data_IF_527077041450
#
_entry.id   IF_527077041450
#
_cell.length_a   1.000
_cell.length_b   1.000
_cell.length_c   1.000
_cell.angle_alpha   90.00
_cell.angle_beta   90.00
_cell.angle_gamma   90.00
#
_symmetry.space_group_name_H-M   'P 1'
#
loop_
_entity.id
_entity.type
_entity.pdbx_description
1 polymer ?
#
# COMPACT_ATOMS: atom_id res chain seq x y z
N UNK A 1 -43.33 -78.68 7.88
CA UNK A 1 -44.04 -79.04 6.61
C UNK A 1 -43.54 -78.43 5.31
N UNK A 2 -43.10 -79.49 4.52
CA UNK A 2 -42.95 -79.53 3.04
C UNK A 2 -42.95 -78.37 1.82
N UNK A 3 -42.32 -78.31 0.95
CA UNK A 3 -41.79 -79.16 0.30
C UNK A 3 -41.27 -78.84 -1.10
N UNK A 4 -39.68 -79.43 -1.23
CA UNK A 4 -39.13 -79.44 -3.00
C UNK A 4 -40.09 -78.92 -3.76
N UNK A 5 -38.90 -78.13 -4.66
CA UNK A 5 -39.60 -77.80 -5.71
C UNK A 5 -38.90 -77.40 -7.23
N UNK A 6 -37.75 -78.42 -7.70
CA UNK A 6 -36.31 -78.59 -8.67
C UNK A 6 -37.14 -78.20 -9.67
N UNK A 7 -36.04 -77.34 -10.51
CA UNK A 7 -36.39 -77.50 -12.05
C UNK A 7 -35.22 -76.31 -12.75
N UNK A 8 -34.81 -77.40 -12.92
CA UNK A 8 -34.01 -77.10 -14.37
C UNK A 8 -32.70 -76.13 -15.15
N UNK A 9 -31.69 -76.34 -14.93
CA UNK A 9 -30.27 -75.51 -15.70
C UNK A 9 -30.67 -75.48 -17.19
N UNK A 10 -30.89 -73.95 -17.90
CA UNK A 10 -30.35 -73.52 -18.90
C UNK A 10 -29.32 -72.79 -19.37
N UNK A 11 -28.18 -72.70 -20.19
CA UNK A 11 -27.30 -72.60 -20.19
C UNK A 11 -27.18 -70.78 -20.87
N UNK A 12 -26.31 -69.94 -19.90
CA UNK A 12 -26.37 -68.81 -19.94
C UNK A 12 -24.98 -68.43 -21.43
N UNK A 13 -24.86 -67.51 -22.46
CA UNK A 13 -24.28 -66.35 -22.80
C UNK A 13 -23.21 -66.00 -22.40
N UNK A 14 -21.73 -66.91 -22.56
CA UNK A 14 -20.37 -66.20 -22.07
C UNK A 14 -20.54 -64.63 -22.63
N UNK A 15 -20.90 -63.65 -21.73
CA UNK A 15 -20.42 -62.23 -22.61
C UNK A 15 -18.82 -62.28 -21.56
N UNK A 16 -18.33 -61.48 -22.77
CA UNK A 16 -17.19 -61.25 -23.11
C UNK A 16 -16.87 -60.14 -22.27
N UNK A 17 -16.08 -60.03 -20.72
CA UNK A 17 -15.62 -58.55 -20.29
C UNK A 17 -14.70 -57.47 -21.19
N UNK A 18 -15.20 -56.00 -21.29
CA UNK A 18 -14.31 -55.55 -21.82
C UNK A 18 -13.18 -55.46 -20.99
N UNK A 19 -11.89 -55.39 -21.95
CA UNK A 19 -10.49 -55.18 -21.20
C UNK A 19 -10.50 -53.57 -21.04
N UNK A 20 -9.93 -53.19 -19.95
CA UNK A 20 -9.96 -51.92 -19.20
C UNK A 20 -8.74 -51.65 -19.41
N UNK A 21 -8.82 -50.55 -20.52
CA UNK A 21 -7.42 -49.85 -20.91
C UNK A 21 -7.13 -49.29 -19.57
N UNK A 22 -5.71 -49.43 -18.80
CA UNK A 22 -5.13 -48.51 -17.91
C UNK A 22 -4.60 -47.52 -18.81
N UNK A 23 -4.92 -46.04 -18.68
CA UNK A 23 -4.85 -44.97 -18.92
C UNK A 23 -3.01 -45.06 -18.04
N UNK A 24 -1.95 -44.69 -18.30
CA UNK A 24 -0.75 -44.41 -17.60
C UNK A 24 -0.65 -42.92 -18.00
N UNK A 25 -1.70 -41.59 -18.58
CA UNK A 25 -1.17 -40.49 -18.24
C UNK A 25 -1.44 -39.30 -17.01
N UNK A 26 -2.67 -39.91 -16.26
CA UNK A 26 -2.63 -39.10 -15.09
C UNK A 26 -1.86 -39.87 -14.01
N UNK A 27 -1.09 -40.59 -13.91
CA UNK A 27 -0.37 -40.66 -12.62
C UNK A 27 1.20 -39.70 -12.35
N UNK A 28 1.94 -39.54 -13.61
CA UNK A 28 2.81 -38.95 -13.92
C UNK A 28 3.09 -37.33 -13.33
N UNK A 29 1.70 -36.82 -13.83
CA UNK A 29 2.17 -34.87 -13.34
C UNK A 29 1.69 -35.39 -11.91
N UNK A 30 0.14 -35.65 -10.95
CA UNK A 30 0.06 -36.17 -9.74
C UNK A 30 1.06 -36.08 -8.94
N UNK A 31 2.48 -37.05 -9.46
CA UNK A 31 3.40 -37.51 -8.16
C UNK A 31 4.84 -36.24 -8.13
N UNK A 32 4.30 -36.00 -9.81
CA UNK A 32 5.30 -34.16 -9.65
C UNK A 32 5.06 -33.09 -9.02
N UNK A 33 3.49 -33.39 -9.15
CA UNK A 33 2.97 -31.70 -8.40
C UNK A 33 2.83 -32.28 -6.90
N UNK A 34 2.77 -33.27 -6.07
CA UNK A 34 3.43 -33.86 -5.13
C UNK A 34 4.71 -33.75 -4.64
N UNK A 35 5.86 -34.55 -5.37
CA UNK A 35 6.86 -33.92 -4.86
C UNK A 35 7.22 -32.92 -4.63
N UNK A 36 6.80 -31.84 -5.93
CA UNK A 36 7.02 -30.37 -5.54
C UNK A 36 6.31 -29.66 -4.63
N UNK A 37 5.54 -30.15 -4.17
CA UNK A 37 4.50 -29.91 -2.53
C UNK A 37 5.43 -29.71 -1.94
N UNK A 38 6.02 -31.23 -1.58
CA UNK A 38 6.89 -31.97 -0.47
C UNK A 38 8.18 -31.34 -0.38
N UNK A 39 8.76 -30.37 -1.23
CA UNK A 39 10.11 -30.15 -1.53
C UNK A 39 9.50 -28.37 -1.08
N UNK A 40 8.61 -28.42 -1.61
CA UNK A 40 8.27 -27.06 -0.77
C UNK A 40 8.09 -26.86 0.69
N UNK A 41 7.81 -27.96 1.02
CA UNK A 41 7.30 -27.94 2.55
C UNK A 41 8.33 -28.33 3.59
N UNK A 42 9.50 -28.45 2.51
CA UNK A 42 10.47 -29.19 3.07
C UNK A 42 11.73 -27.90 2.99
N UNK A 43 11.80 -27.22 2.33
CA UNK A 43 12.06 -25.87 2.05
C UNK A 43 11.72 -24.65 2.93
N UNK A 44 10.25 -25.00 3.19
CA UNK A 44 9.82 -24.12 4.40
C UNK A 44 10.49 -24.92 5.93
N UNK A 45 10.33 -25.91 5.94
CA UNK A 45 10.91 -26.56 7.48
C UNK A 45 12.18 -26.30 7.57
N UNK A 46 12.96 -26.02 6.90
CA UNK A 46 14.13 -25.64 7.00
C UNK A 46 14.69 -24.14 6.67
N UNK A 47 14.15 -23.34 7.24
CA UNK A 47 14.60 -21.76 7.37
C UNK A 47 14.67 -21.77 8.87
N UNK A 48 16.00 -21.51 9.19
CA UNK A 48 16.40 -21.51 10.50
C UNK A 48 15.64 -20.65 11.54
N UNK A 49 15.25 -21.29 12.58
CA UNK A 49 14.55 -20.45 13.42
C UNK A 49 15.21 -19.19 13.74
N UNK A 50 15.26 -18.16 13.37
CA UNK A 50 16.30 -16.75 13.65
C UNK A 50 16.10 -16.95 14.97
N UNK A 51 17.31 -17.12 16.11
CA UNK A 51 17.72 -17.00 17.33
C UNK A 51 17.41 -15.41 17.83
N UNK A 52 16.50 -15.43 18.03
CA UNK A 52 15.99 -14.16 18.95
C UNK A 52 17.62 -13.43 19.66
N UNK A 53 17.71 -11.98 19.32
CA UNK A 53 18.85 -11.85 19.87
C UNK A 53 18.73 -11.65 21.47
N UNK A 54 20.31 -11.86 21.72
CA UNK A 54 20.34 -12.11 23.21
C UNK A 54 20.27 -10.37 23.70
N UNK A 55 19.64 -9.73 24.27
CA UNK A 55 19.71 -8.73 24.83
C UNK A 55 20.16 -8.34 26.23
N UNK A 56 21.62 -7.96 26.26
CA UNK A 56 21.98 -7.48 27.42
C UNK A 56 21.08 -7.17 28.89
N UNK A 57 20.75 -7.75 29.77
CA UNK A 57 20.15 -6.73 31.20
C UNK A 57 21.52 -5.85 31.56
N UNK A 58 20.68 -5.25 31.93
CA UNK A 58 21.64 -3.93 32.70
C UNK A 58 21.48 -4.15 34.35
N UNK A 59 20.70 -5.11 34.65
CA UNK A 59 20.13 -5.41 36.17
C UNK A 59 19.80 -4.31 36.64
N UNK A 60 19.33 -2.96 35.81
CA UNK A 60 18.53 -2.02 36.64
C UNK A 60 17.32 -2.48 37.53
N UNK A 61 16.71 -2.24 38.19
CA UNK A 61 15.60 -2.08 38.42
C UNK A 61 14.78 -0.89 38.17
N UNK A 62 13.79 -1.47 36.96
CA UNK A 62 12.48 -0.31 36.76
C UNK A 62 11.97 0.42 37.65
N UNK A 63 12.02 0.46 38.95
CA UNK A 63 11.18 1.04 39.88
C UNK A 63 11.15 2.48 39.53
N UNK A 64 12.84 2.61 39.12
CA UNK A 64 12.89 4.10 38.79
C UNK A 64 13.01 4.66 37.61
N UNK A 65 12.41 3.87 36.80
CA UNK A 65 11.60 4.03 34.85
C UNK A 65 10.36 5.04 35.47
N UNK A 66 10.68 5.53 34.67
CA UNK A 66 9.01 5.55 33.97
C UNK A 66 8.85 6.26 32.36
N UNK A 67 7.87 5.20 31.69
CA UNK A 67 8.19 4.56 29.95
C UNK A 67 6.76 5.48 29.79
N UNK A 68 6.53 6.48 28.51
CA UNK A 68 5.45 6.60 27.78
C UNK A 68 5.92 6.53 26.45
N UNK A 69 4.62 6.50 25.49
CA UNK A 69 4.66 6.89 24.33
C UNK A 69 4.77 8.00 23.98
N UNK A 70 5.72 9.03 22.68
CA UNK A 70 4.94 10.42 22.84
C UNK A 70 4.59 10.31 21.15
N UNK A 71 3.37 10.90 20.82
CA UNK A 71 2.50 11.08 19.94
C UNK A 71 3.01 12.68 18.89
N UNK A 72 3.64 12.83 18.05
CA UNK A 72 3.74 14.17 17.28
C UNK A 72 3.02 13.64 16.32
N UNK A 73 2.17 15.41 16.39
CA UNK A 73 1.02 15.44 14.91
C UNK A 73 1.27 15.55 13.91
N UNK A 74 0.75 15.81 12.96
CA UNK A 74 1.02 15.91 11.56
C UNK A 74 2.05 17.69 11.50
N UNK A 75 2.74 17.76 10.08
CA UNK A 75 2.97 19.33 9.74
C UNK A 75 2.82 19.38 8.96
N UNK A 76 3.73 20.19 8.26
CA UNK A 76 2.95 20.81 6.78
C UNK A 76 3.41 20.51 5.63
N UNK A 77 4.77 19.53 6.07
CA UNK A 77 5.89 19.24 4.79
C UNK A 77 5.03 17.59 4.74
N UNK A 78 5.15 17.13 3.16
CA UNK A 78 4.78 16.04 2.60
C UNK A 78 4.71 15.10 3.75
N UNK A 79 6.17 14.28 4.12
CA UNK A 79 6.64 13.07 5.01
C UNK A 79 5.77 13.79 6.86
N UNK A 80 5.61 14.98 6.78
CA UNK A 80 5.57 15.16 8.01
C UNK A 80 4.08 14.97 8.37
N UNK A 81 3.22 14.89 7.50
CA UNK A 81 1.55 14.62 7.38
C UNK A 81 1.35 13.24 8.28
N UNK A 82 1.75 12.25 8.36
CA UNK A 82 1.53 11.38 8.80
C UNK A 82 1.79 11.00 10.52
N UNK A 83 2.59 12.17 10.87
CA UNK A 83 2.83 12.98 12.30
C UNK A 83 4.30 11.87 12.93
N UNK A 84 4.59 11.25 13.79
CA UNK A 84 5.76 10.30 14.35
C UNK A 84 5.00 10.16 16.08
N UNK A 85 5.30 8.72 16.18
CA UNK A 85 5.80 8.38 17.09
C UNK A 85 7.47 8.15 17.96
N UNK A 86 7.11 7.91 19.08
CA UNK A 86 8.63 7.71 20.04
C UNK A 86 8.52 7.01 21.45
N UNK A 87 9.25 6.34 22.09
CA UNK A 87 9.36 5.62 23.41
C UNK A 87 9.83 6.67 24.20
N UNK A 88 9.53 7.10 25.16
CA UNK A 88 10.35 8.05 26.39
C UNK A 88 10.61 7.45 27.53
N UNK A 89 11.63 7.63 27.74
CA UNK A 89 12.52 6.50 29.05
C UNK A 89 12.82 7.74 29.55
N UNK A 90 12.05 7.80 30.89
CA UNK A 90 12.62 9.15 32.17
C UNK A 90 13.73 7.97 33.18
N UNK A 91 14.17 8.21 33.83
CA UNK A 91 15.15 7.94 34.50
C UNK A 91 15.30 9.17 35.72
N UNK A 92 14.28 8.50 37.11
CA UNK A 92 14.08 9.39 38.24
C UNK A 92 15.40 9.74 39.33
N UNK A 93 16.23 8.46 39.33
CA UNK A 93 17.96 8.52 39.67
C UNK A 93 18.94 8.84 39.44
N UNK A 94 18.65 9.00 37.56
CA UNK A 94 19.81 9.95 37.21
C UNK A 94 19.12 11.15 36.69
N UNK A 95 18.14 11.43 36.40
CA UNK A 95 17.40 12.80 36.12
C UNK A 95 17.54 13.10 34.70
N UNK A 96 17.37 11.57 34.02
CA UNK A 96 17.36 12.08 32.68
C UNK A 96 15.91 11.56 31.79
N UNK A 97 15.82 12.44 30.74
CA UNK A 97 14.86 12.09 30.00
C UNK A 97 14.89 11.89 28.48
N UNK A 98 15.11 10.52 27.93
CA UNK A 98 15.67 10.17 26.72
C UNK A 98 14.80 10.11 25.46
N UNK A 99 14.53 9.94 24.39
CA UNK A 99 13.40 9.97 24.00
C UNK A 99 14.13 8.98 22.68
N UNK A 100 13.55 7.87 22.10
CA UNK A 100 13.77 6.55 21.08
C UNK A 100 13.22 6.80 20.07
N UNK A 101 13.52 7.30 18.95
CA UNK A 101 12.89 8.03 17.51
C UNK A 101 13.25 6.98 16.50
N UNK A 102 12.30 6.38 15.95
CA UNK A 102 12.43 5.33 15.14
C UNK A 102 12.18 6.01 13.98
N UNK A 103 12.60 5.79 12.40
CA UNK A 103 12.28 6.22 11.53
C UNK A 103 13.55 7.47 11.34
N UNK A 104 14.68 7.69 11.59
CA UNK A 104 15.85 8.80 11.34
C UNK A 104 16.62 8.04 10.02
N UNK A 105 16.55 9.14 9.13
CA UNK A 105 16.90 9.13 7.67
C UNK A 105 18.37 9.75 7.71
N UNK A 106 19.46 9.37 6.69
CA UNK A 106 20.21 10.25 6.53
C UNK A 106 20.82 10.52 4.93
N UNK A 107 20.11 11.81 4.40
CA UNK A 107 20.57 12.14 2.79
C UNK A 107 22.38 11.58 2.59
N UNK A 108 23.05 12.02 3.28
CA UNK A 108 24.32 11.61 3.03
C UNK A 108 24.72 9.87 3.14
N UNK A 109 23.80 8.87 3.43
CA UNK A 109 24.14 7.44 2.80
C UNK A 109 24.62 7.84 1.37
N UNK A 110 25.67 6.46 1.02
CA UNK A 110 25.55 6.20 -0.17
C UNK A 110 24.43 6.05 -1.10
N UNK A 111 24.03 6.61 -2.30
CA UNK A 111 22.93 6.31 -3.18
C UNK A 111 21.56 6.20 -2.61
N UNK A 112 21.38 7.42 -1.11
CA UNK A 112 19.99 7.73 -0.87
C UNK A 112 19.07 8.19 -1.89
N UNK A 113 19.13 8.46 -2.48
CA UNK A 113 17.92 8.52 -3.62
C UNK A 113 17.83 7.33 -4.58
N UNK A 114 18.69 7.03 -4.91
CA UNK A 114 18.61 6.19 -5.77
C UNK A 114 17.90 4.92 -5.02
N UNK A 115 18.43 4.37 -3.79
CA UNK A 115 17.88 3.56 -2.60
C UNK A 115 16.15 3.48 -2.10
N UNK A 116 16.26 4.96 -1.70
CA UNK A 116 15.01 5.59 -1.68
C UNK A 116 13.44 5.25 -3.07
N UNK A 117 13.93 5.53 -4.39
CA UNK A 117 13.44 4.87 -5.87
C UNK A 117 13.24 3.48 -5.73
N UNK A 118 14.12 3.12 -5.25
CA UNK A 118 13.94 1.68 -5.10
C UNK A 118 13.36 0.61 -4.18
N UNK A 119 12.84 1.35 -3.41
CA UNK A 119 12.29 0.91 -2.29
C UNK A 119 13.27 0.64 -1.05
N UNK A 120 14.66 0.52 -1.44
CA UNK A 120 15.77 0.42 -0.48
C UNK A 120 15.94 1.55 0.49
N UNK A 121 14.90 1.59 1.33
CA UNK A 121 15.46 2.51 2.60
C UNK A 121 15.91 2.25 3.83
N UNK A 122 16.93 2.21 4.35
CA UNK A 122 17.86 2.15 5.34
C UNK A 122 17.70 3.17 6.41
N UNK A 123 17.00 3.23 7.54
CA UNK A 123 16.77 3.86 8.12
C UNK A 123 17.33 3.76 9.79
N UNK A 124 17.34 4.20 10.79
CA UNK A 124 17.83 4.04 12.18
C UNK A 124 16.77 4.57 13.48
N UNK A 125 16.87 4.03 14.50
CA UNK A 125 16.58 4.43 16.03
C UNK A 125 17.68 5.52 16.07
N UNK A 126 17.29 6.97 16.48
CA UNK A 126 18.29 7.55 17.32
C UNK A 126 17.27 7.91 18.34
N UNK A 127 18.24 8.13 19.98
CA UNK A 127 17.95 8.29 21.19
C UNK A 127 18.64 10.12 21.45
N UNK A 128 17.75 10.47 21.91
CA UNK A 128 18.10 12.33 22.21
C UNK A 128 17.56 12.72 23.33
N UNK A 129 17.24 14.11 24.02
CA UNK A 129 16.59 14.21 25.19
C UNK A 129 15.62 14.64 24.53
N UNK A 130 14.74 14.63 25.52
CA UNK A 130 13.54 15.11 25.22
C UNK A 130 13.33 16.44 24.85
N UNK A 131 13.82 17.10 25.20
CA UNK A 131 13.99 18.71 25.29
C UNK A 131 14.34 19.46 23.76
N UNK A 132 15.50 18.13 23.18
CA UNK A 132 15.24 18.65 21.93
C UNK A 132 14.07 18.54 20.93
N UNK A 133 13.87 17.18 21.29
CA UNK A 133 12.56 17.11 20.14
C UNK A 133 11.49 17.69 20.48
N UNK A 134 11.37 18.31 21.83
CA UNK A 134 9.77 19.57 22.04
C UNK A 134 10.38 20.93 21.61
N UNK A 135 11.66 21.25 21.49
CA UNK A 135 12.04 22.73 20.77
C UNK A 135 11.50 22.46 19.50
N UNK A 136 12.41 21.43 18.76
CA UNK A 136 11.77 21.36 17.23
C UNK A 136 10.61 21.23 17.08
N UNK A 137 9.45 20.44 17.39
CA UNK A 137 8.32 20.05 17.28
C UNK A 137 7.67 21.91 17.80
N UNK A 138 8.18 22.37 18.54
CA UNK A 138 7.15 23.54 18.91
C UNK A 138 7.22 24.57 18.24
N UNK A 139 8.86 24.57 17.28
CA UNK A 139 9.34 25.47 16.02
C UNK A 139 8.22 25.21 14.89
N UNK A 140 8.19 24.22 14.51
CA UNK A 140 7.01 23.75 13.73
C UNK A 140 6.03 23.83 13.38
N UNK A 141 5.41 24.16 14.88
CA UNK A 141 3.90 24.43 15.26
C UNK A 141 3.41 23.29 15.58
N UNK A 142 4.04 21.99 15.91
CA UNK A 142 3.31 20.17 15.77
C UNK A 142 2.98 20.16 17.24
N UNK A 143 1.60 19.48 17.30
CA UNK A 143 1.38 19.13 19.27
C UNK A 143 1.96 18.02 19.34
N UNK A 144 2.21 17.84 20.47
CA UNK A 144 2.77 16.73 21.04
C UNK A 144 2.25 16.05 22.35
N UNK A 145 1.58 14.88 22.19
CA UNK A 145 0.14 14.12 23.35
C UNK A 145 1.92 12.78 24.11
N UNK A 146 1.68 13.40 25.71
CA UNK A 146 2.24 11.94 25.93
C UNK A 146 0.89 11.36 26.39
N UNK A 147 1.39 9.86 26.89
CA UNK A 147 0.82 8.69 27.16
C UNK A 147 1.75 8.03 28.10
N UNK A 148 1.76 7.91 29.69
CA UNK A 148 2.40 7.29 30.41
C UNK A 148 1.70 5.68 30.68
N UNK A 149 2.94 4.74 30.45
CA UNK A 149 2.08 3.63 30.56
C UNK A 149 2.13 2.55 32.06
N UNK A 150 1.56 2.00 32.27
CA UNK A 150 0.82 0.98 33.12
C UNK A 150 2.22 -0.16 33.09
N UNK A 151 3.48 -0.27 32.99
CA UNK A 151 4.05 -1.31 32.88
C UNK A 151 4.76 -1.34 34.09
N UNK A 152 4.85 -2.77 34.09
CA UNK A 152 5.42 -3.40 35.54
C UNK A 152 6.72 -2.56 35.22
N UNK A 153 7.63 -2.75 36.84
CA UNK A 153 9.20 -2.75 36.80
C UNK A 153 9.70 -3.81 36.16
N UNK A 154 9.52 -4.64 35.77
CA UNK A 154 10.34 -5.76 35.13
C UNK A 154 10.30 -4.94 33.95
N UNK A 155 9.04 -4.83 33.18
CA UNK A 155 8.54 -4.75 32.20
C UNK A 155 9.40 -3.31 30.96
N UNK A 156 9.62 -2.07 32.32
CA UNK A 156 10.12 -0.88 32.32
C UNK A 156 11.67 -1.06 31.91
N UNK A 157 12.18 -2.22 32.73
CA UNK A 157 13.41 -2.34 32.53
C UNK A 157 13.74 -2.85 31.60
N UNK A 158 12.93 -4.07 30.60
CA UNK A 158 13.48 -5.03 29.78
C UNK A 158 13.24 -4.01 28.56
N UNK A 159 12.61 -3.13 28.51
CA UNK A 159 11.71 -2.33 27.41
C UNK A 159 12.94 -0.74 27.17
N UNK A 160 13.42 -0.60 28.46
CA UNK A 160 14.79 0.41 28.62
C UNK A 160 16.23 -0.12 28.17
N UNK A 161 16.09 -1.70 28.23
CA UNK A 161 17.71 -2.71 28.00
C UNK A 161 17.13 -2.56 26.39
N UNK A 162 16.47 -3.14 25.66
CA UNK A 162 16.13 -3.17 24.52
C UNK A 162 16.08 -2.18 23.57
N UNK A 163 15.39 -1.20 24.15
CA UNK A 163 15.74 0.74 23.17
C UNK A 163 17.44 1.00 23.05
N UNK A 164 17.83 0.29 24.38
CA UNK A 164 19.47 1.18 24.79
C UNK A 164 19.90 0.15 23.70
N UNK A 165 20.12 -1.35 23.48
CA UNK A 165 20.55 -2.04 23.06
C UNK A 165 20.37 -1.54 21.57
N UNK A 166 19.08 -1.68 21.12
CA UNK A 166 18.93 -0.96 19.74
C UNK A 166 19.17 0.21 19.06
N UNK A 167 19.51 1.29 19.66
CA UNK A 167 20.08 2.44 19.83
C UNK A 167 21.62 2.18 19.33
N UNK A 168 22.76 1.04 19.47
CA UNK A 168 23.92 1.05 19.47
C UNK A 168 24.33 0.74 18.01
N UNK A 169 25.23 1.50 17.54
CA UNK A 169 25.78 1.59 16.22
C UNK A 169 25.54 0.40 15.56
N UNK A 170 26.00 -1.36 16.40
CA UNK A 170 25.44 -2.19 15.01
C UNK A 170 24.42 -2.85 14.98
N UNK A 171 23.12 -2.59 15.99
CA UNK A 171 21.82 -3.19 16.05
C UNK A 171 21.23 -1.53 15.32
N UNK A 172 20.98 -0.38 15.13
CA UNK A 172 20.48 0.89 15.47
C UNK A 172 19.65 0.79 13.75
N UNK A 173 20.17 0.18 12.55
CA UNK A 173 19.79 0.69 11.01
C UNK A 173 19.02 -0.87 11.01
N UNK A 174 17.77 -0.30 10.23
CA UNK A 174 16.75 -1.23 10.03
C UNK A 174 16.39 -1.21 8.38
N UNK A 175 15.60 -2.41 7.75
CA UNK A 175 15.11 -1.76 6.80
C UNK A 175 13.30 -0.96 6.81
N UNK A 176 13.74 0.18 6.45
CA UNK A 176 11.84 0.98 6.56
C UNK A 176 10.98 0.44 5.40
N UNK A 177 9.76 0.49 5.93
CA UNK A 177 8.53 0.47 5.22
C UNK A 177 7.61 1.50 5.59
N UNK A 178 6.80 2.23 4.59
CA UNK A 178 5.91 3.28 4.71
C UNK A 178 4.38 3.00 5.84
N UNK A 179 4.30 1.15 5.51
CA UNK A 179 3.75 0.45 5.76
C UNK A 179 3.31 -0.63 7.04
N UNK A 180 4.59 -1.15 7.00
CA UNK A 180 5.37 -2.23 7.42
C UNK A 180 5.99 -2.32 8.46
N UNK A 181 6.99 -1.15 8.07
CA UNK A 181 7.92 -0.81 9.36
C UNK A 181 8.52 0.39 9.58
N UNK A 182 7.33 1.16 10.00
CA UNK A 182 7.85 2.65 10.15
C UNK A 182 7.81 3.40 11.86
N UNK A 183 7.96 4.20 11.91
CA UNK A 183 8.64 4.43 13.47
C UNK A 183 7.23 3.97 14.50
N UNK A 184 6.07 4.40 13.97
CA UNK A 184 4.85 3.31 15.04
C UNK A 184 4.97 2.25 15.05
N UNK A 185 4.81 1.59 13.41
CA UNK A 185 4.73 -0.07 13.89
C UNK A 185 6.30 -0.36 14.61
N UNK A 186 7.47 0.33 14.78
CA UNK A 186 8.27 -0.20 15.29
C UNK A 186 8.34 0.03 17.04
N UNK A 187 7.80 1.40 17.47
CA UNK A 187 7.38 1.58 18.77
C UNK A 187 5.93 0.73 19.24
N UNK A 188 5.08 0.26 18.60
CA UNK A 188 4.34 -1.07 18.43
C UNK A 188 5.12 -1.85 19.04
N UNK A 189 5.77 -2.52 17.96
CA UNK A 189 6.66 -3.81 18.26
C UNK A 189 7.44 -3.79 19.15
N UNK A 190 8.25 -2.73 20.18
CA UNK A 190 8.98 -2.57 20.83
C UNK A 190 7.96 -2.87 21.96
N UNK A 191 6.84 -2.30 22.52
CA UNK A 191 5.86 -2.46 23.53
C UNK A 191 5.50 -4.09 23.22
N UNK A 192 5.15 -4.46 22.59
CA UNK A 192 4.38 -5.39 22.03
C UNK A 192 5.13 -6.58 22.87
N UNK A 193 6.15 -6.50 22.40
CA UNK A 193 7.58 -7.77 22.62
C UNK A 193 7.69 -7.58 24.25
N UNK A 194 7.68 -6.39 25.58
CA UNK A 194 7.93 -6.34 26.81
C UNK A 194 6.61 -6.86 27.43
N UNK A 195 4.98 -6.48 26.66
CA UNK A 195 3.94 -7.04 27.07
C UNK A 195 3.75 -8.87 26.48
N UNK A 196 4.93 -9.21 26.05
CA UNK A 196 4.19 -11.10 25.82
C UNK A 196 3.22 -11.00 24.70
N UNK A 197 3.21 -9.99 23.72
CA UNK A 197 2.29 -10.08 22.32
C UNK A 197 0.43 -9.83 23.01
N UNK A 198 0.48 -8.86 24.14
CA UNK A 198 -1.08 -8.88 24.57
C UNK A 198 -1.76 -7.91 23.42
N UNK A 199 -0.89 -6.70 23.02
CA UNK A 199 -0.99 -5.54 22.51
C UNK A 199 -0.92 -6.28 20.99
N UNK A 200 -0.71 -6.85 20.22
CA UNK A 200 -0.65 -7.56 18.95
C UNK A 200 -1.87 -8.36 19.20
N UNK A 201 -2.41 -9.35 19.72
CA UNK A 201 -3.18 -10.09 20.31
C UNK A 201 -5.10 -9.55 20.15
N UNK A 202 -4.74 -8.17 21.02
CA UNK A 202 -5.77 -7.38 20.94
C UNK A 202 -6.24 -6.45 19.80
N UNK A 203 -5.14 -5.80 18.79
CA UNK A 203 -4.81 -5.11 18.03
C UNK A 203 -5.30 -6.17 16.24
N UNK A 204 -4.80 -7.21 16.18
CA UNK A 204 -5.06 -8.09 15.27
C UNK A 204 -6.48 -8.42 15.25
N UNK A 205 -7.74 -8.80 15.91
CA UNK A 205 -8.91 -8.91 16.03
C UNK A 205 -9.49 -7.88 15.82
N UNK A 206 -9.35 -6.47 16.21
CA UNK A 206 -9.58 -5.51 15.90
C UNK A 206 -9.90 -4.82 14.27
N UNK A 207 -11.19 -4.98 13.89
CA UNK A 207 -11.83 -4.31 12.52
C UNK A 207 -11.60 -3.31 12.23
N UNK A 208 -10.90 -3.00 11.02
CA UNK A 208 -11.38 -1.50 10.94
C UNK A 208 -12.24 -1.15 9.39
N UNK A 209 -12.21 0.01 9.02
CA UNK A 209 -12.71 0.06 7.87
C UNK A 209 -12.10 0.82 7.25
N UNK A 210 -10.82 1.07 7.50
CA UNK A 210 -9.74 2.00 7.00
C UNK A 210 -8.89 1.10 5.94
N UNK A 211 -8.15 1.65 5.02
CA UNK A 211 -7.23 0.52 4.15
C UNK A 211 -5.89 1.90 4.20
N UNK A 212 -4.52 1.21 3.38
CA UNK A 212 -3.37 1.58 3.85
C UNK A 212 -3.86 3.27 2.60
N UNK A 213 -4.44 2.78 1.14
CA UNK A 213 -4.96 3.95 0.68
C UNK A 213 -5.75 5.17 1.40
N UNK A 214 -7.19 4.70 1.91
CA UNK A 214 -7.53 5.20 2.96
C UNK A 214 -6.32 7.17 4.09
N UNK A 215 -6.08 6.24 4.38
CA UNK A 215 -5.11 7.00 5.35
C UNK A 215 -3.96 7.42 4.32
N UNK A 216 -3.04 7.23 3.61
CA UNK A 216 -2.50 7.62 2.96
C UNK A 216 -2.62 8.98 2.12
N UNK A 217 -3.73 8.62 1.24
CA UNK A 217 -4.23 9.63 0.89
C UNK A 217 -4.91 11.05 1.68
N UNK A 218 -5.72 10.59 2.31
CA UNK A 218 -6.27 11.30 3.40
C UNK A 218 -5.09 12.42 4.31
N UNK A 219 -3.99 11.52 4.52
CA UNK A 219 -3.41 12.22 5.11
C UNK A 219 -2.27 13.48 4.61
N UNK A 220 -2.08 13.30 3.23
CA UNK A 220 -1.18 13.90 2.40
C UNK A 220 -1.93 15.00 1.45
N UNK A 221 -3.42 14.70 1.46
CA UNK A 221 -4.53 15.32 0.43
C UNK A 221 -4.69 17.20 0.82
N UNK A 222 -4.05 17.65 2.06
CA UNK A 222 -4.11 18.44 1.85
C UNK A 222 -3.22 18.97 1.13
N UNK A 223 -2.16 18.46 0.59
CA UNK A 223 -1.33 19.11 -0.68
C UNK A 223 -1.85 18.27 -1.94
N UNK A 224 -2.31 18.92 -3.05
CA UNK A 224 -3.50 18.68 -3.99
C UNK A 224 -2.59 17.41 -4.61
N UNK A 225 -1.48 17.33 -5.22
CA UNK A 225 -0.26 17.09 -6.06
C UNK A 225 0.31 15.74 -5.31
N UNK A 226 -0.02 15.91 -4.38
CA UNK A 226 1.11 14.87 -3.26
C UNK A 226 0.07 14.04 -3.29
N UNK A 227 -1.07 14.23 -2.78
CA UNK A 227 -3.19 13.73 -2.54
C UNK A 227 -3.23 12.68 -4.04
N UNK A 228 -3.59 13.67 -5.11
CA UNK A 228 -3.37 12.85 -6.05
C UNK A 228 -2.13 11.65 -7.13
N UNK A 229 -1.16 12.18 -6.76
CA UNK A 229 0.25 11.32 -6.53
C UNK A 229 -0.11 9.86 -5.89
N UNK A 230 -0.27 10.41 -4.54
CA UNK A 230 -0.38 9.21 -3.33
C UNK A 230 -1.58 7.75 -4.20
N UNK A 231 -2.45 8.55 -4.35
CA UNK A 231 -3.90 8.34 -4.73
C UNK A 231 -3.47 7.10 -6.43
N UNK A 232 -2.82 7.82 -7.11
CA UNK A 232 -2.65 7.11 -8.88
C UNK A 232 -1.26 5.62 -8.29
N UNK A 233 -0.40 6.14 -7.49
CA UNK A 233 0.65 5.53 -7.69
C UNK A 233 -0.05 3.64 -6.56
N UNK A 234 -0.53 4.13 -5.67
CA UNK A 234 -1.09 2.38 -4.88
C UNK A 234 -1.89 2.09 -5.49
N UNK A 235 -1.72 0.58 -5.76
CA UNK A 235 -2.43 -0.46 -6.51
C UNK A 235 -3.14 -1.46 -5.85
N UNK A 236 -3.70 -2.44 -5.91
CA UNK A 236 -4.69 -3.06 -5.37
C UNK A 236 -4.71 -3.50 -3.79
N UNK A 237 -2.69 -3.71 -3.28
CA UNK A 237 -2.41 -4.13 -1.92
C UNK A 237 -2.62 -2.91 -0.98
N UNK A 238 -3.17 -1.87 -1.38
CA UNK A 238 -3.06 -0.85 -0.31
C UNK A 238 -4.64 -0.50 -0.14
N UNK A 239 -5.78 -1.26 -0.98
CA UNK A 239 -7.19 -1.06 -0.50
C UNK A 239 -7.53 -2.17 0.29
N UNK A 240 -6.86 -2.99 0.21
CA UNK A 240 -7.02 -4.05 1.33
C UNK A 240 -7.89 -3.78 2.77
N UNK A 241 -8.91 -3.95 3.39
CA UNK A 241 -9.30 -3.48 4.68
C UNK A 241 -8.48 -4.28 5.88
N UNK A 242 -7.97 -3.18 6.45
CA UNK A 242 -7.29 -3.69 7.40
C UNK A 242 -7.49 -3.85 8.92
N UNK A 243 -6.32 -5.21 9.86
CA UNK A 243 -6.93 -4.52 11.10
C UNK A 243 -6.29 -3.55 11.40
N UNK A 244 -6.41 -3.83 13.02
CA UNK A 244 -5.96 -2.70 14.04
C UNK A 244 -4.87 -2.46 14.41
N UNK A 245 -3.86 -3.74 14.03
CA UNK A 245 -2.76 -3.54 14.10
C UNK A 245 -1.79 -3.28 12.45
N UNK A 246 -2.69 -3.70 11.92
CA UNK A 246 -1.86 -3.17 10.44
C UNK A 246 -2.08 -1.38 10.61
N UNK A 247 -3.69 -0.94 11.20
CA UNK A 247 -3.62 0.53 10.51
C UNK A 247 -2.63 1.28 11.48
N UNK A 248 -2.37 0.60 13.09
CA UNK A 248 -1.37 1.34 13.97
C UNK A 248 -0.19 2.01 13.09
N UNK A 249 -0.15 2.14 11.86
CA UNK A 249 1.44 2.55 11.24
C UNK A 249 1.13 3.78 11.08
N UNK A 250 -0.31 4.49 11.06
CA UNK A 250 -0.79 5.56 11.43
C UNK A 250 -0.62 6.20 13.17
N UNK A 251 0.48 6.68 13.75
CA UNK A 251 1.22 7.49 14.74
C UNK A 251 -0.12 7.72 15.84
N UNK A 252 -1.09 8.58 15.02
CA UNK A 252 -2.39 8.98 15.32
C UNK A 252 -3.62 7.85 15.84
N UNK A 253 -3.41 7.42 14.96
CA UNK A 253 -4.57 6.11 15.16
C UNK A 253 -4.04 5.49 16.40
N UNK A 254 -2.58 5.10 16.24
CA UNK A 254 -2.00 3.95 17.39
C UNK A 254 -1.95 4.92 18.36
N UNK A 255 -2.11 6.22 18.84
CA UNK A 255 -2.31 6.47 20.34
C UNK A 255 -3.70 6.44 20.43
N UNK A 256 -4.78 6.58 19.65
CA UNK A 256 -6.07 6.39 19.72
C UNK A 256 -6.08 4.83 20.64
N UNK A 257 -5.19 3.55 19.79
CA UNK A 257 -5.63 2.73 20.09
C UNK A 257 -5.19 2.32 21.62
N UNK A 258 -4.18 2.97 21.57
CA UNK A 258 -3.22 2.46 23.47
C UNK A 258 -4.21 2.82 23.97
N UNK A 259 -5.11 3.74 24.34
CA UNK A 259 -6.21 4.62 25.35
C UNK A 259 -7.17 2.76 25.47
N UNK A 260 -7.55 1.97 24.48
CA UNK A 260 -8.07 0.95 24.28
C UNK A 260 -7.63 0.01 25.01
N UNK A 261 -6.21 -0.58 25.08
CA UNK A 261 -5.99 -1.73 25.01
C UNK A 261 -5.65 -1.86 26.93
N UNK A 262 -6.26 -3.33 27.34
CA UNK A 262 -6.11 -3.53 28.17
C UNK A 262 -4.76 -4.88 28.81
N UNK A 263 -4.15 -4.55 29.65
CA UNK A 263 -2.97 -5.49 29.66
C UNK A 263 -3.31 -6.26 30.92
N UNK A 264 -2.83 -7.22 31.52
CA UNK A 264 -2.43 -7.75 32.86
C UNK A 264 -1.56 -7.35 33.96
N UNK A 265 -1.72 -6.97 35.08
CA UNK A 265 -0.61 -6.50 35.65
C UNK A 265 0.55 -8.12 36.39
N UNK A 266 1.19 -7.50 37.16
CA UNK A 266 1.84 -8.38 37.71
C UNK A 266 1.04 -9.66 38.76
N UNK A 267 -0.06 -9.33 38.81
CA UNK A 267 -0.85 -10.05 39.59
C UNK A 267 -2.14 -10.87 39.15
N UNK A 268 -2.03 -10.52 37.52
CA UNK A 268 -2.82 -10.95 36.37
C UNK A 268 -4.59 -10.07 36.47
N UNK A 269 -4.47 -9.06 37.30
CA UNK A 269 -5.39 -8.12 37.27
C UNK A 269 -5.38 -7.07 35.93
N UNK A 270 -6.42 -6.81 34.63
CA UNK A 270 -6.90 -6.09 34.10
C UNK A 270 -6.78 -4.73 34.34
N UNK A 271 -5.47 -3.89 33.85
CA UNK A 271 -5.40 -2.66 33.66
C UNK A 271 -5.60 -2.15 32.33
N UNK A 272 -5.79 -0.78 32.37
CA UNK A 272 -5.37 -0.23 31.25
C UNK A 272 -4.31 0.42 30.63
N UNK A 273 -3.61 0.05 29.60
CA UNK A 273 -1.80 0.47 29.35
C UNK A 273 -1.71 1.44 29.27
N UNK A 274 -2.52 2.93 28.99
CA UNK A 274 -2.21 4.08 29.23
C UNK A 274 -2.71 4.23 30.79
N UNK A 275 -2.02 4.70 31.49
CA UNK A 275 -2.14 5.32 32.95
C UNK A 275 -2.46 6.91 32.82
N UNK A 276 -2.00 7.92 32.08
CA UNK A 276 -2.53 9.40 32.24
C UNK A 276 -1.99 9.73 30.81
N UNK A 277 -2.47 10.74 30.64
CA UNK A 277 -2.40 11.67 29.08
C UNK A 277 -2.09 13.06 29.57
N UNK A 278 -0.92 13.58 28.85
CA UNK A 278 -0.67 14.98 28.99
C UNK A 278 -0.33 15.02 27.41
N UNK A 279 -0.84 16.92 27.18
CA UNK A 279 -0.72 17.92 26.06
C UNK A 279 0.30 18.57 26.31
N UNK A 280 1.71 18.35 25.76
CA UNK A 280 2.99 18.87 26.29
C UNK A 280 2.97 20.04 25.12
N UNK A 281 2.68 19.62 24.18
CA UNK A 281 2.64 21.17 23.02
C UNK A 281 1.29 21.23 22.75
N UNK A 282 0.63 22.25 21.89
CA UNK A 282 -0.83 22.48 21.38
C UNK A 282 -0.07 22.92 19.73
N UNK A 283 -1.02 22.94 18.83
CA UNK A 283 -0.91 22.27 17.16
C UNK A 283 -1.27 24.32 16.84
N UNK A 284 -0.43 24.44 15.51
CA UNK A 284 -0.61 25.51 15.03
C UNK A 284 -0.95 25.27 13.78
N UNK A 285 -0.77 23.83 13.50
CA UNK A 285 -1.07 22.88 12.17
C UNK A 285 -2.73 22.73 12.00
N UNK A 286 -3.25 23.07 10.70
CA UNK A 286 -4.81 22.34 10.68
C UNK A 286 -4.81 21.06 10.99
N UNK A 287 -6.03 20.48 11.54
CA UNK A 287 -6.58 19.36 11.91
C UNK A 287 -6.44 18.72 10.96
N UNK A 288 -6.14 17.09 10.88
CA UNK A 288 -6.27 16.55 9.38
C UNK A 288 -7.72 16.01 9.32
N UNK A 289 -8.01 16.30 7.38
CA UNK A 289 -9.35 16.30 7.15
C UNK A 289 -9.99 14.46 7.91
N UNK A 290 -10.93 14.08 7.74
CA UNK A 290 -11.46 13.07 8.49
C UNK A 290 -11.30 11.91 7.11
N UNK A 291 -11.62 12.24 5.70
CA UNK A 291 -11.97 11.27 4.65
C UNK A 291 -10.86 12.11 3.25
N UNK A 292 -10.56 10.96 2.68
CA UNK A 292 -9.90 11.25 1.34
C UNK A 292 -10.46 12.05 0.77
N UNK A 293 -10.29 12.76 -0.04
CA UNK A 293 -11.50 14.19 -1.25
C UNK A 293 -12.25 12.83 -2.14
N UNK A 294 -13.69 13.58 -2.48
CA UNK A 294 -14.15 12.75 -3.19
C UNK A 294 -13.75 13.44 -4.76
N UNK A 295 -13.20 12.57 -5.31
CA UNK A 295 -12.68 12.93 -7.02
C UNK A 295 -13.68 12.57 -8.07
N UNK A 296 -14.99 11.57 -7.43
CA UNK A 296 -15.31 11.05 -8.14
C UNK A 296 -15.90 12.15 -9.56
N UNK A 297 -16.91 12.96 -9.23
CA UNK A 297 -17.79 14.05 -9.75
C UNK A 297 -16.72 14.96 -10.51
N UNK A 298 -15.59 15.58 -9.67
CA UNK A 298 -15.22 16.78 -10.27
C UNK A 298 -14.24 16.09 -11.84
N UNK A 299 -13.96 14.78 -11.32
CA UNK A 299 -12.82 14.03 -12.34
C UNK A 299 -13.71 13.47 -13.34
N UNK A 300 -15.56 13.10 -13.24
CA UNK A 300 -16.34 12.68 -14.07
C UNK A 300 -16.63 13.73 -15.06
N UNK A 301 -16.93 14.73 -14.66
CA UNK A 301 -16.79 16.37 -15.38
C UNK A 301 -15.76 16.73 -16.62
N UNK A 302 -14.67 16.54 -15.92
CA UNK A 302 -13.50 16.65 -16.72
C UNK A 302 -12.99 15.75 -17.54
N UNK A 303 -13.36 14.84 -17.71
CA UNK A 303 -13.22 13.41 -18.54
C UNK A 303 -14.51 13.97 -19.16
N UNK A 304 -15.54 14.23 -19.71
CA UNK A 304 -16.40 14.22 -20.56
C UNK A 304 -16.67 15.37 -21.25
N UNK A 305 -15.61 16.61 -20.32
CA UNK A 305 -15.67 18.35 -21.18
C UNK A 305 -14.57 17.97 -21.64
N UNK A 306 -13.57 17.56 -21.50
CA UNK A 306 -12.41 16.49 -22.12
C UNK A 306 -12.72 15.91 -23.47
N UNK A 307 -13.21 15.10 -23.62
CA UNK A 307 -13.70 14.23 -24.80
C UNK A 307 -15.00 14.80 -26.02
N UNK A 308 -15.80 16.02 -24.83
CA UNK A 308 -16.40 16.65 -25.44
C UNK A 308 -15.82 17.96 -26.76
N UNK A 309 -14.76 18.07 -25.91
CA UNK A 309 -13.77 18.83 -26.92
C UNK A 309 -13.13 18.61 -27.73
N UNK A 310 -12.44 17.41 -27.62
CA UNK A 310 -11.90 16.39 -28.55
C UNK A 310 -12.78 16.10 -29.87
N UNK A 311 -13.97 15.91 -29.45
CA UNK A 311 -15.14 15.64 -30.51
C UNK A 311 -15.60 16.59 -31.35
N UNK A 312 -15.55 18.20 -30.44
CA UNK A 312 -15.64 19.42 -31.38
C UNK A 312 -14.57 19.86 -32.44
N UNK A 313 -13.34 19.28 -31.57
CA UNK A 313 -12.40 19.84 -32.77
C UNK A 313 -12.54 18.99 -33.77
N UNK A 314 -12.94 17.58 -33.67
CA UNK A 314 -12.98 16.59 -34.88
C UNK A 314 -13.95 16.80 -36.08
N UNK A 315 -15.26 17.22 -35.33
CA UNK A 315 -16.04 17.37 -36.04
C UNK A 315 -16.22 18.64 -36.78
N UNK A 316 -15.01 19.76 -36.70
CA UNK A 316 -14.66 21.12 -36.49
C UNK A 316 -13.31 21.06 -37.45
N UNK A 317 -12.75 19.88 -38.37
CA UNK A 317 -11.28 19.46 -38.97
C UNK A 317 -10.89 20.12 -39.89
N UNK A 318 -12.24 20.74 -40.78
CA UNK A 318 -12.39 21.56 -41.60
C UNK A 318 -11.22 22.94 -41.68
N UNK A 319 -11.14 23.27 -40.66
CA UNK A 319 -10.40 24.42 -40.11
C UNK A 319 -8.91 24.15 -39.68
N UNK A 320 -7.54 24.72 -40.07
CA UNK A 320 -6.59 24.04 -39.58
C UNK A 320 -6.40 24.41 -38.33
N UNK A 321 -6.99 25.68 -37.56
CA UNK A 321 -7.27 25.44 -36.01
C UNK A 321 -7.32 24.70 -35.08
N UNK A 322 -8.83 24.33 -35.40
CA UNK A 322 -9.33 22.89 -34.79
C UNK A 322 -8.51 21.64 -35.48
N UNK A 323 -7.76 21.03 -36.28
CA UNK A 323 -6.89 19.95 -36.39
C UNK A 323 -5.51 20.25 -35.44
N UNK A 324 -5.02 21.82 -35.41
CA UNK A 324 -4.16 21.60 -34.44
C UNK A 324 -4.34 21.77 -32.86
N UNK A 325 -5.74 22.06 -32.37
CA UNK A 325 -5.93 22.03 -31.45
C UNK A 325 -6.26 20.54 -30.73
N UNK A 326 -6.79 19.82 -32.01
CA UNK A 326 -7.23 18.12 -31.86
C UNK A 326 -5.83 17.72 -31.41
N UNK A 327 -4.71 17.90 -32.51
CA UNK A 327 -3.78 17.24 -32.71
C UNK A 327 -2.55 17.40 -31.05
N UNK A 328 -2.74 18.92 -30.33
CA UNK A 328 -2.13 19.45 -29.55
C UNK A 328 -2.91 18.30 -28.51
N UNK A 329 -4.20 18.72 -28.06
CA UNK A 329 -4.83 17.91 -26.88
C UNK A 329 -4.91 16.14 -27.18
N UNK A 330 -4.35 15.58 -28.02
CA UNK A 330 -4.01 14.18 -28.51
C UNK A 330 -3.18 14.09 -27.89
N UNK A 331 -1.70 14.52 -28.51
CA UNK A 331 -0.72 14.22 -28.30
C UNK A 331 -0.38 14.77 -26.40
N UNK A 332 -0.54 15.69 -25.97
CA UNK A 332 -0.54 16.07 -24.69
C UNK A 332 -1.63 15.08 -23.49
N UNK A 333 -2.49 14.41 -24.06
CA UNK A 333 -3.12 13.36 -23.49
C UNK A 333 -2.47 11.56 -23.29
N UNK A 334 -1.82 11.53 -24.86
CA UNK A 334 -0.84 10.49 -24.80
C UNK A 334 -0.14 10.24 -24.19
N UNK A 335 1.24 11.63 -24.38
CA UNK A 335 2.49 11.81 -23.68
C UNK A 335 1.85 11.75 -22.16
N UNK A 336 0.89 12.28 -21.64
CA UNK A 336 0.70 12.32 -20.13
C UNK A 336 0.78 10.62 -19.98
N UNK A 337 -0.34 10.29 -20.42
CA UNK A 337 -1.20 8.67 -20.03
C UNK A 337 0.46 7.61 -19.96
N UNK A 338 0.94 7.82 -21.27
CA UNK A 338 2.17 7.19 -21.41
C UNK A 338 3.72 7.26 -20.50
N UNK A 339 3.53 8.44 -20.02
CA UNK A 339 4.78 8.19 -19.38
C UNK A 339 4.20 8.23 -17.71
N UNK A 340 3.12 8.62 -17.27
CA UNK A 340 2.14 8.37 -15.79
C UNK A 340 2.67 6.60 -15.88
N UNK A 341 2.37 5.69 -17.56
CA UNK A 341 1.68 4.35 -16.97
C UNK A 341 3.72 3.64 -17.32
N UNK A 342 4.58 4.56 -17.97
CA UNK A 342 6.01 4.15 -17.68
C UNK A 342 6.56 3.98 -16.16
N UNK A 343 6.01 5.00 -15.29
CA UNK A 343 6.15 5.23 -13.99
C UNK A 343 5.39 4.53 -13.26
N UNK A 344 4.23 4.00 -13.70
CA UNK A 344 3.52 2.52 -12.80
C UNK A 344 4.24 1.60 -13.19
N UNK A 345 4.52 1.16 -14.68
CA UNK A 345 5.47 0.08 -14.84
C UNK A 345 6.81 -0.04 -13.98
N UNK A 346 7.37 0.99 -13.84
CA UNK A 346 8.52 1.07 -13.39
C UNK A 346 8.03 0.81 -11.58
N UNK A 347 7.78 1.40 -11.22
CA UNK A 347 7.05 1.58 -9.58
C UNK A 347 6.82 -0.28 -9.36
N UNK A 348 5.93 -1.11 -10.31
CA UNK A 348 5.77 -2.30 -10.18
C UNK A 348 7.11 -3.54 -10.73
N UNK A 349 7.60 -2.98 -11.62
CA UNK A 349 8.97 -4.26 -12.37
C UNK A 349 10.37 -4.19 -11.63
N UNK A 350 10.62 -2.82 -11.24
CA UNK A 350 11.81 -2.32 -10.45
C UNK A 350 11.84 -1.55 -9.87
N UNK A 351 10.91 -1.83 -8.77
CA UNK A 351 11.05 -1.22 -7.05
C UNK A 351 10.69 -2.41 -6.41
N UNK A 352 10.84 -2.12 -4.79
CA UNK A 352 10.16 -2.86 -3.41
C UNK A 352 9.12 -2.21 -2.90
N UNK A 353 8.44 -0.70 -3.84
CA UNK A 353 7.13 -0.56 -3.61
C UNK A 353 6.08 -1.63 -3.84
N UNK A 354 5.85 -2.35 -2.74
CA UNK A 354 4.69 -3.31 -2.83
C UNK A 354 3.34 -2.58 -3.08
N UNK A 355 2.85 -1.60 -2.01
CA UNK A 355 2.11 -0.81 -2.28
C UNK A 355 1.52 -0.48 -3.49
N UNK A 356 1.85 -0.31 -4.82
CA UNK A 356 2.15 0.27 -5.95
C UNK A 356 1.63 -0.97 -7.06
N UNK A 357 2.35 -2.35 -6.49
CA UNK A 357 2.54 -3.53 -7.66
C UNK A 357 1.27 -3.81 -8.04
N UNK A 358 0.98 -4.22 -9.09
CA UNK A 358 -0.24 -4.46 -10.13
C UNK A 358 -0.93 -3.50 -10.07
N UNK A 359 -0.83 -2.31 -10.32
CA UNK A 359 -1.67 -0.88 -10.01
C UNK A 359 -2.49 -1.26 -11.66
N UNK A 360 -3.61 -1.32 -12.05
CA UNK A 360 -4.70 -1.05 -12.33
C UNK A 360 -4.81 -0.25 -13.13
N UNK A 361 -4.25 1.38 -12.75
CA UNK A 361 -4.31 2.43 -13.66
C UNK A 361 -3.50 2.30 -14.92
N UNK A 362 -2.68 1.66 -14.51
CA UNK A 362 -2.19 0.60 -16.19
C UNK A 362 -2.59 0.51 -17.41
N UNK A 363 -4.33 0.02 -16.93
CA UNK A 363 -5.14 -0.46 -18.05
C UNK A 363 -5.34 0.65 -18.73
N UNK A 364 -5.49 2.17 -17.89
CA UNK A 364 -5.79 3.76 -18.28
C UNK A 364 -4.44 4.55 -19.05
N UNK A 365 -3.48 4.28 -18.20
CA UNK A 365 -2.21 4.92 -18.28
C UNK A 365 -1.39 4.04 -18.75
N UNK A 366 -1.35 3.61 -19.99
CA UNK A 366 -0.70 2.99 -20.62
C UNK A 366 0.48 3.49 -21.24
N UNK A 367 1.29 3.06 -21.21
CA UNK A 367 2.93 3.00 -22.23
C UNK A 367 2.56 3.28 -23.42
N UNK A 368 2.18 2.04 -23.81
CA UNK A 368 1.39 2.08 -25.51
C UNK A 368 0.97 3.60 -26.31
N UNK A 369 0.30 4.21 -25.77
CA UNK A 369 0.02 5.58 -25.88
C UNK A 369 1.05 6.59 -26.30
N UNK A 370 2.13 6.15 -25.83
CA UNK A 370 3.20 7.21 -26.71
C UNK A 370 3.65 6.85 -28.38
N UNK A 371 3.51 5.37 -28.58
CA UNK A 371 3.32 4.86 -29.80
C UNK A 371 2.12 5.65 -30.78
N UNK A 372 1.26 6.50 -30.48
CA UNK A 372 0.42 7.48 -30.67
C UNK A 372 0.59 8.81 -31.40
N UNK A 373 1.84 9.13 -30.88
CA UNK A 373 2.03 10.45 -31.03
C UNK A 373 2.80 11.04 -32.56
N UNK A 374 3.43 10.24 -33.34
CA UNK A 374 3.30 10.29 -34.77
C UNK A 374 2.05 10.66 -35.41
N UNK A 375 0.86 9.67 -34.68
CA UNK A 375 -0.51 9.70 -35.80
C UNK A 375 -1.28 11.25 -35.04
N UNK A 376 -1.11 11.66 -34.05
CA UNK A 376 -1.65 13.12 -33.28
C UNK A 376 -0.82 14.13 -34.24
N UNK A 377 0.41 14.10 -34.78
CA UNK A 377 1.35 14.90 -35.47
C UNK A 377 0.58 14.87 -37.10
N UNK A 378 0.93 13.59 -37.52
CA UNK A 378 0.21 13.84 -39.06
C UNK A 378 -1.49 13.92 -38.71
N UNK A 379 -2.54 14.02 -38.15
CA UNK A 379 -3.53 14.17 -37.81
C UNK A 379 -3.48 15.98 -38.53
N UNK A 380 -2.51 16.59 -38.49
CA UNK A 380 -2.41 18.00 -38.87
C UNK A 380 -3.03 18.28 -39.95
N UNK A 381 -2.79 17.16 -41.30
CA UNK A 381 -3.13 17.77 -42.54
C UNK A 381 -4.70 17.24 -43.03
N UNK A 382 -5.06 17.87 -44.01
CA UNK A 382 -6.28 17.52 -44.28
C UNK A 382 -7.19 16.75 -44.37
N UNK A 383 -6.60 16.03 -45.56
CA UNK A 383 -6.71 14.39 -45.80
C UNK A 383 -6.12 13.42 -44.73
N UNK A 384 -5.35 13.74 -43.64
CA UNK A 384 -5.69 12.69 -42.47
C UNK A 384 -6.20 11.66 -42.97
N UNK A 385 -5.73 10.40 -43.22
CA UNK A 385 -5.80 9.14 -42.94
C UNK A 385 -5.17 8.25 -42.05
N UNK A 386 -5.90 7.68 -40.92
CA UNK A 386 -5.26 6.96 -40.18
C UNK A 386 -4.24 5.53 -40.75
N UNK A 387 -3.12 5.42 -40.11
CA UNK A 387 -2.56 4.22 -40.42
C UNK A 387 -3.08 3.25 -40.35
N UNK A 388 -3.28 1.46 -40.41
CA UNK A 388 -3.41 0.86 -40.17
C UNK A 388 -3.36 0.16 -38.22
N UNK A 389 -1.87 0.36 -38.18
CA UNK A 389 -1.22 0.37 -36.79
C UNK A 389 -1.94 1.20 -35.75
N UNK A 390 -2.60 2.60 -35.87
CA UNK A 390 -3.21 3.46 -35.25
C UNK A 390 -4.30 2.88 -34.95
N UNK A 391 -4.89 2.56 -35.60
CA UNK A 391 -6.19 1.90 -35.48
C UNK A 391 -6.07 1.14 -34.52
N UNK A 392 -5.08 0.26 -34.97
CA UNK A 392 -5.51 -1.61 -34.13
C UNK A 392 -4.79 -0.83 -32.78
N UNK A 393 -3.80 0.35 -32.50
CA UNK A 393 -3.54 0.58 -31.03
C UNK A 393 -4.65 1.26 -30.69
N UNK A 394 -4.81 2.28 -31.35
CA UNK A 394 -6.25 3.00 -29.82
C UNK A 394 -7.60 1.58 -30.08
N UNK A 395 -7.49 0.57 -30.87
CA UNK A 395 -8.70 0.34 -30.07
C UNK A 395 -8.11 -0.90 -29.16
N UNK A 396 -6.61 -0.90 -29.17
CA UNK A 396 -6.25 -2.03 -28.00
C UNK A 396 -6.28 -1.45 -26.60
N UNK A 397 -5.70 0.40 -27.03
CA UNK A 397 -5.97 0.95 -25.74
C UNK A 397 -7.38 1.17 -25.13
N UNK A 398 -8.26 1.35 -25.64
CA UNK A 398 -9.48 1.61 -25.61
C UNK A 398 -10.13 0.09 -24.84
N UNK A 399 -9.70 -0.84 -25.11
CA UNK A 399 -10.40 -2.05 -24.65
C UNK A 399 -9.70 -2.36 -23.39
N UNK A 400 -8.39 -1.94 -23.22
CA UNK A 400 -7.90 -1.80 -22.08
C UNK A 400 -8.55 -1.00 -20.49
N UNK A 401 -8.57 0.05 -21.85
CA UNK A 401 -9.13 1.19 -20.52
C UNK A 401 -10.80 0.59 -20.01
N UNK A 402 -11.86 0.25 -21.07
CA UNK A 402 -12.91 -0.31 -20.75
C UNK A 402 -12.67 -1.24 -19.87
N UNK A 403 -11.78 -2.54 -20.15
CA UNK A 403 -11.42 -3.22 -18.73
C UNK A 403 -11.39 -2.62 -17.80
N UNK A 404 -10.86 -1.66 -16.98
CA UNK A 404 -10.65 -0.93 -15.72
C UNK A 404 -11.81 -1.74 -15.09
N UNK A 405 -13.30 -1.28 -15.88
CA UNK A 405 -14.28 -1.27 -14.63
C UNK A 405 -14.69 -2.51 -14.58
N UNK A 406 -15.05 -3.83 -14.87
CA UNK A 406 -14.69 -4.61 -15.02
C UNK A 406 -13.75 -5.48 -13.47
N UNK A 407 -12.28 -5.29 -13.74
CA UNK A 407 -11.88 -5.56 -13.57
C UNK A 407 -11.75 -5.39 -11.96
N UNK A 408 -12.02 -4.28 -11.31
CA UNK A 408 -12.01 -4.30 -10.01
C UNK A 408 -13.58 -4.42 -9.38
N UNK A 409 -14.30 -5.46 -9.98
CA UNK A 409 -15.35 -6.34 -9.14
C UNK A 409 -14.86 -7.21 -8.91
N UNK A 410 -13.68 -8.37 -9.46
CA UNK A 410 -13.00 -9.62 -9.62
C UNK A 410 -12.79 -9.41 -8.07
N UNK A 411 -13.04 -10.17 -7.07
CA UNK A 411 -12.53 -10.86 -5.52
C UNK A 411 -10.88 -10.80 -5.77
N UNK A 412 -9.96 -10.20 -4.78
CA UNK A 412 -8.76 -9.60 -4.92
C UNK A 412 -8.01 -9.09 -5.43
N UNK A 413 -8.78 -8.29 -6.49
CA UNK A 413 -8.16 -7.21 -7.73
C UNK A 413 -9.17 -5.87 -7.60
N UNK A 414 -9.74 -5.75 -6.21
CA UNK A 414 -10.50 -4.35 -6.31
C UNK A 414 -9.38 -3.54 -5.97
N UNK A 415 -9.00 -2.29 -6.62
CA UNK A 415 -8.82 -1.01 -6.56
C UNK A 415 -9.55 -0.28 -6.93
N UNK A 416 -9.34 0.76 -5.49
CA UNK A 416 -10.23 2.26 -5.54
C UNK A 416 -10.04 3.41 -6.28
N UNK A 417 -9.95 2.88 -7.98
CA UNK A 417 -9.81 3.66 -8.93
C UNK A 417 -10.39 4.43 -9.97
N UNK A 418 -11.72 4.29 -9.28
CA UNK A 418 -12.99 4.82 -9.96
C UNK A 418 -12.87 6.26 -10.03
N UNK A 419 -12.32 7.36 -9.75
CA UNK A 419 -11.93 8.60 -10.12
C UNK A 419 -11.13 8.64 -11.52
N UNK A 420 -9.86 7.97 -11.31
CA UNK A 420 -9.19 7.77 -12.57
C UNK A 420 -10.31 7.19 -13.75
N UNK A 421 -10.68 6.13 -13.88
CA UNK A 421 -11.56 5.95 -14.89
C UNK A 421 -12.94 6.59 -15.54
N UNK A 422 -13.04 7.50 -14.93
CA UNK A 422 -13.94 8.70 -14.51
C UNK A 422 -13.30 9.68 -16.08
N UNK A 423 -12.02 10.13 -15.32
CA UNK A 423 -11.63 11.03 -15.86
C UNK A 423 -11.02 11.04 -17.33
N UNK A 424 -10.06 9.13 -17.45
CA UNK A 424 -9.43 8.73 -18.52
C UNK A 424 -10.00 8.09 -19.71
N UNK A 425 -11.44 7.87 -19.26
CA UNK A 425 -11.83 6.53 -20.43
C UNK A 425 -12.62 7.68 -21.03
N UNK A 426 -13.41 8.39 -21.17
CA UNK A 426 -13.92 9.16 -22.37
C UNK A 426 -13.28 10.07 -22.94
N UNK A 427 -11.86 10.51 -22.58
CA UNK A 427 -11.19 10.76 -23.59
C UNK A 427 -10.39 9.84 -24.36
N UNK A 428 -10.42 8.77 -23.70
CA UNK A 428 -9.78 7.56 -24.93
C UNK A 428 -10.75 7.03 -25.78
N UNK A 429 -11.93 7.11 -25.16
CA UNK A 429 -13.26 6.31 -26.58
C UNK A 429 -13.14 7.63 -27.52
N UNK A 430 -13.07 9.52 -27.02
CA UNK A 430 -13.16 10.21 -27.96
C UNK A 430 -12.33 9.71 -28.61
N UNK A 431 -10.88 9.71 -28.67
CA UNK A 431 -9.50 9.58 -29.33
C UNK A 431 -10.02 8.40 -30.55
N UNK A 432 -10.44 7.36 -29.95
CA UNK A 432 -10.91 6.05 -30.93
C UNK A 432 -11.46 6.54 -31.84
N UNK A 433 -13.14 6.97 -31.44
CA UNK A 433 -13.59 7.83 -32.39
C UNK A 433 -13.01 8.54 -33.37
N UNK A 434 -12.36 9.64 -32.91
CA UNK A 434 -11.42 10.62 -33.73
C UNK A 434 -10.98 9.76 -35.08
N UNK A 435 -10.20 8.81 -35.10
CA UNK A 435 -9.25 7.97 -35.52
C UNK A 435 -10.01 7.42 -36.67
N UNK A 436 -11.39 5.99 -35.74
CA UNK A 436 -12.24 6.22 -36.62
C UNK A 436 -13.18 6.96 -37.97
N UNK A 437 -13.05 8.37 -37.21
CA UNK A 437 -14.30 8.96 -38.28
C UNK A 437 -12.94 9.80 -39.37
N UNK A 438 -11.59 9.98 -39.12
CA UNK A 438 -11.04 10.22 -40.34
C UNK A 438 -10.82 9.12 -41.20
N UNK A 439 -11.08 7.47 -40.68
CA UNK A 439 -10.82 6.64 -41.97
C UNK A 439 -12.06 6.67 -42.73
N UNK A 440 -13.31 7.25 -42.40
CA UNK A 440 -14.16 7.00 -42.96
C UNK A 440 -14.61 8.15 -43.47
N UNK A 441 -13.97 9.30 -43.62
CA UNK A 441 -13.93 10.47 -44.79
C UNK A 441 -13.06 10.51 -45.76
N UNK A 442 -12.58 9.22 -46.43
CA UNK A 442 -11.92 9.03 -47.50
C UNK A 442 -12.11 9.12 -48.33
N UNK A 443 -12.41 9.92 -49.44
CA UNK A 443 -12.89 9.91 -50.71
C UNK A 443 -12.22 8.41 -51.30
N UNK A 444 -13.75 7.55 -51.91
CA UNK A 444 -13.06 6.09 -52.79
C UNK A 444 -12.23 6.38 -54.13
#
# INVERSE_FOLDING_TARGET
>A
VASLGALRLLPHPRYAAPCRRRDPGLRAPLLFALLAAFLLAALSAALPARAQPVIPSSGRSGDALEISVLTFGPGTIYWERFGHNAILVRDSVRGTAVAYNYGMFDFKQKNFMLNFARGYMLYRIGADRLENDLDLYQYEGRWVQEQKLNLSPQQRADLSDFLHWNALPENRDYRYDYFLSNCSTKVRDALDQVLGGQLRAQLETATTSASYRFDAVRLVSPDLFAGLGMDLALGPAADRPLSGLQESFVPMVMMQQLRQIKIKDGNGQEQPLVGSEERLLDSRVPEDPPQPPDWRLPFLLAGLGFAALLLLLQRLRGRFAARLGFAALASLYSLTCGLCGLILLALWTLTQHWAGWGNQNLLLMNPLSLLLLPAWVLSLRSLWQPQPWARRLGWTLAVLAVLALPIRLLPGLHQANLPWILLLLPPQLALLFGIHAAAKSAPA
#
